data_IF_255910081896
#
_entry.id   IF_255910081896
#
_cell.length_a   1.000
_cell.length_b   1.000
_cell.length_c   1.000
_cell.angle_alpha   90.00
_cell.angle_beta   90.00
_cell.angle_gamma   90.00
#
_symmetry.space_group_name_H-M   'P 1'
#
loop_
_entity.id
_entity.type
_entity.pdbx_description
1 polymer ?
#
# COMPACT_ATOMS: atom_id res chain seq x y z
N UNK A 1 -17.01 6.65 10.85
CA UNK A 1 -15.93 5.14 11.24
C UNK A 1 -14.68 4.98 10.10
N UNK A 2 -13.48 4.82 10.25
CA UNK A 2 -12.55 4.80 9.27
C UNK A 2 -12.54 3.47 8.20
N UNK A 3 -13.96 3.08 8.80
CA UNK A 3 -14.23 1.09 8.63
C UNK A 3 -15.74 1.08 7.79
N UNK A 4 -15.38 1.92 6.61
CA UNK A 4 -16.88 1.28 5.78
C UNK A 4 -15.98 0.45 4.91
N UNK A 5 -16.61 -0.95 5.21
CA UNK A 5 -15.89 -1.98 4.49
C UNK A 5 -16.50 -2.17 2.54
N UNK A 6 -17.30 -1.39 2.50
CA UNK A 6 -18.23 -1.58 1.15
C UNK A 6 -17.50 -0.25 0.00
N UNK A 7 -17.02 0.83 1.10
CA UNK A 7 -16.00 1.88 0.24
C UNK A 7 -14.54 1.47 -0.05
N UNK A 8 -14.05 0.76 1.26
CA UNK A 8 -12.92 0.00 0.53
C UNK A 8 -12.65 -0.91 -0.08
N UNK A 9 -13.61 -1.74 -0.45
CA UNK A 9 -13.69 -2.90 -1.47
C UNK A 9 -14.22 -2.12 -2.71
N UNK A 10 -14.56 -1.03 -2.97
CA UNK A 10 -14.81 -0.48 -3.84
C UNK A 10 -12.93 -0.05 -4.19
N UNK A 11 -12.53 0.60 -3.52
CA UNK A 11 -11.62 1.57 -3.82
C UNK A 11 -10.28 0.72 -4.19
N UNK A 12 -10.14 -0.55 -3.02
CA UNK A 12 -9.58 -1.95 -3.24
C UNK A 12 -9.01 -2.17 -4.92
N UNK A 13 -10.85 -2.37 -5.53
CA UNK A 13 -10.90 -2.93 -6.56
C UNK A 13 -10.10 -1.90 -7.95
N UNK A 14 -10.97 -0.96 -7.43
CA UNK A 14 -10.60 0.83 -8.77
C UNK A 14 -8.85 0.56 -8.91
N UNK A 15 -8.20 0.46 -7.69
CA UNK A 15 -6.51 0.65 -7.64
C UNK A 15 -6.37 -0.78 -7.94
N UNK A 16 -6.78 -2.14 -7.78
CA UNK A 16 -6.19 -3.22 -8.52
C UNK A 16 -6.07 -3.06 -10.16
N UNK A 17 -7.08 -2.92 -10.35
CA UNK A 17 -7.35 -2.41 -11.74
C UNK A 17 -6.63 -1.59 -12.49
N UNK A 18 -6.73 -0.37 -11.93
CA UNK A 18 -5.75 0.56 -12.64
C UNK A 18 -3.93 -0.19 -12.36
N UNK A 19 -3.63 -0.79 -11.29
CA UNK A 19 -2.43 -1.47 -11.21
C UNK A 19 -2.09 -2.06 -12.46
N UNK A 20 -2.93 -3.31 -12.66
CA UNK A 20 -3.15 -4.25 -13.64
C UNK A 20 -2.78 -3.82 -15.12
N UNK A 21 -3.64 -2.87 -14.70
CA UNK A 21 -3.60 -2.15 -16.17
C UNK A 21 -2.44 -1.07 -16.76
N UNK A 22 -1.77 -0.55 -15.59
CA UNK A 22 -0.16 -0.02 -15.48
C UNK A 22 0.17 -0.63 -16.20
N UNK A 23 0.57 -2.04 -15.33
CA UNK A 23 1.49 -3.06 -15.56
C UNK A 23 1.41 -3.37 -17.37
N UNK A 24 0.70 -3.86 -17.79
CA UNK A 24 -0.06 -4.47 -19.04
C UNK A 24 0.34 -3.40 -20.11
N UNK A 25 0.34 -2.11 -19.45
CA UNK A 25 0.77 -1.52 -20.65
C UNK A 25 2.51 -0.78 -20.58
N UNK A 26 2.99 -1.11 -19.47
CA UNK A 26 4.61 -1.20 -19.57
C UNK A 26 5.35 -2.78 -20.35
N UNK A 27 4.42 -3.35 -20.79
CA UNK A 27 4.62 -4.43 -21.14
C UNK A 27 5.29 -5.28 -20.01
N UNK A 28 5.12 -5.48 -18.86
CA UNK A 28 5.35 -6.04 -17.66
C UNK A 28 4.24 -7.64 -16.82
N UNK A 29 5.19 -8.56 -17.26
CA UNK A 29 4.31 -9.92 -16.97
C UNK A 29 4.75 -10.19 -15.50
N UNK A 30 3.60 -10.32 -14.87
CA UNK A 30 3.80 -10.12 -13.23
C UNK A 30 3.80 -12.14 -13.08
N UNK A 31 4.36 -12.63 -12.73
CA UNK A 31 4.00 -14.15 -11.87
C UNK A 31 4.34 -13.98 -10.07
N UNK A 32 3.30 -14.64 -9.24
CA UNK A 32 3.25 -14.33 -8.25
C UNK A 32 3.29 -16.20 -7.86
N UNK A 33 4.63 -16.24 -7.07
CA UNK A 33 4.89 -17.53 -6.37
C UNK A 33 4.59 -17.50 -4.56
N UNK A 34 4.52 -18.52 -4.33
CA UNK A 34 4.40 -18.46 -2.34
C UNK A 34 3.32 -17.83 -1.86
N UNK A 35 1.88 -17.51 -2.86
CA UNK A 35 0.82 -17.27 -2.27
C UNK A 35 0.52 -18.04 -0.78
N UNK A 36 0.85 -19.27 -0.52
CA UNK A 36 0.12 -20.20 0.25
C UNK A 36 0.70 -19.76 1.68
N UNK A 37 2.10 -19.22 1.45
CA UNK A 37 2.96 -18.66 2.35
C UNK A 37 2.29 -17.34 3.02
N UNK A 38 1.33 -16.85 2.82
CA UNK A 38 0.83 -15.56 2.87
C UNK A 38 -0.21 -15.91 4.44
N UNK A 39 0.01 -15.25 5.53
CA UNK A 39 -0.59 -15.30 6.85
C UNK A 39 -2.24 -15.04 6.21
N UNK A 40 -3.16 -15.78 7.46
CA UNK A 40 -4.45 -15.10 7.80
C UNK A 40 -4.76 -14.14 7.20
N UNK A 41 -5.90 -14.02 6.61
CA UNK A 41 -6.20 -12.96 5.97
C UNK A 41 -7.10 -11.77 6.94
N UNK A 42 -7.23 -12.08 7.99
CA UNK A 42 -7.95 -11.21 9.41
C UNK A 42 -7.06 -10.81 9.93
N UNK A 43 -5.13 -11.86 10.26
CA UNK A 43 -4.20 -11.19 10.58
C UNK A 43 -3.61 -9.77 10.19
N UNK A 44 -3.22 -9.16 11.42
CA UNK A 44 -2.48 -7.60 10.93
C UNK A 44 -0.97 -7.89 10.99
N UNK A 45 -0.58 -7.61 9.58
CA UNK A 45 0.84 -8.06 9.21
C UNK A 45 1.77 -6.90 8.15
N UNK A 46 2.68 -6.85 8.95
CA UNK A 46 3.28 -5.79 7.62
C UNK A 46 4.48 -6.08 7.22
N UNK A 47 4.39 -6.22 5.50
CA UNK A 47 5.04 -6.49 4.70
C UNK A 47 5.94 -5.58 4.48
N UNK A 48 7.72 -6.15 4.51
CA UNK A 48 8.69 -5.82 4.22
C UNK A 48 9.13 -6.01 2.73
N UNK A 49 8.92 -6.10 1.56
CA UNK A 49 9.68 -5.95 0.13
C UNK A 49 10.52 -5.44 -0.04
N UNK A 50 11.57 -5.96 -0.84
CA UNK A 50 12.48 -5.03 -1.58
C UNK A 50 12.34 -3.96 -2.29
N UNK A 51 12.33 -3.05 -2.52
CA UNK A 51 12.30 -1.70 -2.96
C UNK A 51 13.67 -1.35 -4.17
N UNK A 52 13.22 -1.94 -5.17
CA UNK A 52 13.69 -1.81 -6.00
C UNK A 52 13.57 -0.41 -7.50
N UNK A 53 12.34 -0.60 -7.31
CA UNK A 53 11.62 0.63 -8.35
C UNK A 53 10.24 1.57 -8.55
N UNK A 54 9.69 1.99 -9.12
CA UNK A 54 8.52 2.35 -8.77
C UNK A 54 7.14 1.94 -8.94
N UNK A 55 7.63 1.17 -10.09
CA UNK A 55 6.73 -0.66 -10.53
C UNK A 55 6.38 -1.45 -8.76
N UNK A 56 7.11 -1.18 -8.06
CA UNK A 56 7.00 -1.88 -6.60
C UNK A 56 5.63 -1.37 -6.28
N UNK A 57 5.14 -0.42 -6.46
CA UNK A 57 3.59 0.02 -6.23
C UNK A 57 2.79 -0.91 -6.84
N UNK A 58 2.64 -0.73 -8.43
CA UNK A 58 1.66 -1.31 -9.14
C UNK A 58 1.69 -3.01 -8.54
N UNK A 59 3.07 -3.64 -8.92
CA UNK A 59 2.82 -5.19 -8.28
C UNK A 59 2.38 -5.83 -7.60
N UNK A 60 2.66 -4.81 -6.25
CA UNK A 60 2.24 -5.54 -5.01
C UNK A 60 0.92 -4.81 -4.96
N UNK A 61 0.14 -3.70 -5.62
CA UNK A 61 -1.34 -3.20 -5.54
C UNK A 61 -2.04 -3.71 -6.33
N UNK A 62 -1.64 -4.20 -7.38
CA UNK A 62 -2.59 -4.58 -8.58
C UNK A 62 -2.71 -6.58 -8.14
N UNK A 63 -1.31 -7.29 -7.84
CA UNK A 63 -1.08 -8.72 -7.58
C UNK A 63 -1.24 -9.44 -6.20
N UNK A 64 -0.79 -9.06 -5.08
CA UNK A 64 -0.73 -9.33 -4.08
C UNK A 64 -2.00 -9.60 -3.71
N UNK A 65 -2.39 -10.64 -3.19
CA UNK A 65 -4.12 -10.71 -2.54
C UNK A 65 -4.55 -10.43 -1.09
N UNK A 66 -3.78 -9.44 -0.92
CA UNK A 66 -4.04 -8.66 0.46
C UNK A 66 -4.41 -6.92 0.22
N UNK A 67 -4.97 -6.80 1.42
CA UNK A 67 -5.43 -5.30 1.67
C UNK A 67 -4.49 -4.83 2.54
N UNK A 68 -3.64 -3.85 2.42
CA UNK A 68 -2.54 -3.09 3.08
C UNK A 68 -2.27 -1.46 2.74
N UNK A 69 -1.56 -1.42 3.40
CA UNK A 69 -1.10 0.58 3.26
C UNK A 69 0.36 0.69 3.42
N UNK A 70 0.51 1.40 2.26
CA UNK A 70 1.90 2.01 2.28
C UNK A 70 2.59 2.80 2.94
N UNK A 71 3.82 2.89 3.58
CA UNK A 71 4.39 3.63 4.00
C UNK A 71 5.06 4.43 3.62
N UNK A 72 4.66 5.77 2.79
CA UNK A 72 5.37 6.29 1.72
C UNK A 72 6.41 7.59 2.08
N UNK A 73 7.14 8.65 1.63
CA UNK A 73 7.49 9.69 1.40
C UNK A 73 6.76 10.83 1.71
N UNK A 74 6.34 11.89 2.59
CA UNK A 74 5.25 12.82 1.93
C UNK A 74 4.91 13.90 0.98
N UNK A 75 6.34 13.59 0.25
CA UNK A 75 6.52 14.41 -0.97
C UNK A 75 5.44 13.71 -2.40
N UNK A 76 5.44 12.24 -2.07
CA UNK A 76 5.15 11.38 -3.10
C UNK A 76 3.21 11.25 -3.65
N UNK A 77 2.83 12.00 -1.91
CA UNK A 77 1.32 12.79 -1.89
C UNK A 77 1.02 14.09 -2.61
N UNK A 78 2.13 14.25 -3.32
CA UNK A 78 2.53 15.79 -4.38
C UNK A 78 2.15 15.59 -5.77
N UNK A 79 2.42 14.40 -6.10
CA UNK A 79 2.66 14.06 -7.27
C UNK A 79 1.00 13.85 -7.22
N UNK A 80 0.08 14.44 -9.21
CA UNK A 80 -1.14 14.34 -8.90
C UNK A 80 -1.50 12.76 -9.43
N UNK A 81 -2.85 12.58 -9.32
CA UNK A 81 -3.01 11.44 -9.54
C UNK A 81 -2.53 9.95 -8.48
N UNK A 82 -1.20 9.64 -8.54
CA UNK A 82 -0.70 9.08 -7.40
C UNK A 82 -1.18 9.51 -5.64
N UNK A 83 -0.60 10.67 -6.24
CA UNK A 83 -0.59 11.44 -4.63
C UNK A 83 -1.96 11.49 -3.86
N UNK A 84 -3.38 11.82 -5.13
CA UNK A 84 -4.62 11.64 -5.02
C UNK A 84 -4.99 10.17 -4.82
N UNK A 85 -4.83 9.11 -5.25
CA UNK A 85 -5.00 7.75 -5.27
C UNK A 85 -4.43 7.38 -3.50
N UNK A 86 -3.15 7.80 -3.09
CA UNK A 86 -2.78 7.26 -1.59
C UNK A 86 -3.36 8.19 -0.72
N UNK A 87 -3.57 9.38 -0.82
CA UNK A 87 -4.34 10.12 0.27
C UNK A 87 -6.18 9.71 0.14
N UNK A 88 -6.69 9.27 -0.98
CA UNK A 88 -7.96 8.85 -0.72
C UNK A 88 -7.71 7.18 0.16
N UNK A 89 -6.89 6.59 -0.68
CA UNK A 89 -6.27 5.06 -0.28
C UNK A 89 -6.25 5.23 1.55
N UNK A 90 -5.77 6.28 2.44
CA UNK A 90 -5.35 6.67 3.45
C UNK A 90 -4.24 5.81 3.79
N UNK A 91 -3.20 5.76 2.73
CA UNK A 91 -1.49 5.40 2.72
C UNK A 91 -1.08 6.63 3.79
N UNK A 92 -0.11 5.64 4.89
CA UNK A 92 0.72 6.60 5.98
C UNK A 92 1.75 7.47 5.17
N UNK A 93 1.62 8.28 5.67
CA UNK A 93 3.05 9.63 4.95
C UNK A 93 4.24 9.70 6.26
N UNK A 94 5.46 9.59 5.34
CA UNK A 94 6.26 10.11 6.39
C UNK A 94 7.18 10.96 6.14
N UNK A 95 7.46 11.98 6.57
CA UNK A 95 8.60 13.05 7.14
C UNK A 95 10.18 12.05 7.27
N UNK A 96 10.62 12.00 5.80
CA UNK A 96 12.10 11.31 6.48
C UNK A 96 12.90 12.08 7.01
N UNK A 97 12.91 13.55 6.47
CA UNK A 97 14.02 14.62 6.87
C UNK A 97 14.04 14.75 8.55
N UNK A 98 12.97 14.70 9.26
CA UNK A 98 12.81 14.86 10.76
C UNK A 98 12.61 13.05 11.64
N UNK A 99 13.83 12.79 12.38
CA UNK A 99 13.49 11.81 13.41
C UNK A 99 12.12 11.88 14.30
N UNK A 100 11.90 12.45 14.46
CA UNK A 100 10.51 13.08 15.23
C UNK A 100 9.64 12.31 14.75
N UNK A 101 9.68 13.02 13.17
CA UNK A 101 8.12 12.30 12.25
C UNK A 101 8.56 10.66 12.39
N UNK A 102 9.74 10.38 12.20
CA UNK A 102 10.01 8.90 11.73
C UNK A 102 9.50 8.35 12.98
N UNK A 103 9.61 8.71 14.16
CA UNK A 103 9.65 7.71 15.10
C UNK A 103 7.71 7.30 15.46
N UNK A 104 7.06 8.71 15.43
CA UNK A 104 5.62 9.08 15.62
C UNK A 104 5.11 8.03 14.57
N UNK A 105 5.50 8.45 13.35
CA UNK A 105 5.21 7.34 11.93
C UNK A 105 4.99 5.66 12.53
N UNK A 106 6.64 5.16 12.94
CA UNK A 106 6.56 3.84 13.44
C UNK A 106 5.63 3.33 14.44
N UNK A 107 5.61 4.20 15.49
CA UNK A 107 5.43 4.48 16.92
C UNK A 107 3.30 4.01 16.07
N UNK A 108 2.77 4.85 15.51
CA UNK A 108 1.78 5.00 14.80
C UNK A 108 1.30 3.54 14.40
N UNK A 109 2.14 3.37 13.43
CA UNK A 109 2.57 1.76 12.45
C UNK A 109 2.03 0.84 13.76
N UNK A 110 2.86 0.63 14.50
CA UNK A 110 2.62 -0.01 16.10
C UNK A 110 1.20 -0.45 16.36
N UNK A 111 0.91 0.96 17.14
CA UNK A 111 -0.44 0.97 17.50
C UNK A 111 -1.17 0.32 16.57
N UNK A 112 -1.41 0.84 15.31
CA UNK A 112 -2.51 0.28 14.23
C UNK A 112 -2.64 -1.81 14.45
N UNK A 113 -1.19 -2.02 13.95
CA UNK A 113 -0.83 -3.26 14.08
C UNK A 113 -1.55 -4.06 15.23
N UNK A 114 -1.38 -3.54 15.82
CA UNK A 114 -1.77 -4.06 17.69
C UNK A 114 -3.35 -3.99 17.81
N UNK A 115 -3.95 -3.05 16.99
CA UNK A 115 -5.32 -2.81 17.40
C UNK A 115 -6.11 -3.46 16.36
N UNK A 116 -5.10 -4.36 14.96
CA UNK A 116 -5.78 -4.95 13.73
C UNK A 116 -6.79 -3.71 12.85
#
# INVERSE_FOLDING_TARGET
>A
RIFDNARRRANDFVVQWWARTTMTLFGAKVTVEGVENLPPADEAVMYVPNHCSFLDIFSLSGYLPRRFKYISKIEILRIPLIGWAMGLAKHIAIRRTDRASQMKTLKDAIDTLKAG
#
